data_IF_182051117441
#
_entry.id   IF_182051117441
#
_cell.length_a   1.000
_cell.length_b   1.000
_cell.length_c   1.000
_cell.angle_alpha   90.00
_cell.angle_beta   90.00
_cell.angle_gamma   90.00
#
_symmetry.space_group_name_H-M   'P 1'
#
loop_
_entity.id
_entity.type
_entity.pdbx_description
1 polymer ?
#
# COMPACT_ATOMS: atom_id res chain seq x y z
N UNK A 1 53.30 -23.03 -11.79
CA UNK A 1 52.21 -22.83 -11.65
C UNK A 1 51.49 -22.92 -10.43
N UNK A 2 50.54 -22.23 -9.75
CA UNK A 2 49.76 -22.42 -8.66
C UNK A 2 48.38 -23.66 -9.13
N UNK A 3 48.18 -24.39 -8.87
CA UNK A 3 46.83 -25.54 -8.85
C UNK A 3 45.35 -24.61 -8.35
N UNK A 4 45.01 -24.43 -9.19
CA UNK A 4 43.76 -23.88 -8.12
C UNK A 4 42.48 -25.01 -8.39
N UNK A 5 41.62 -25.62 -7.82
CA UNK A 5 40.55 -26.10 -7.95
C UNK A 5 39.40 -26.03 -7.82
N UNK A 6 38.52 -26.42 -9.01
CA UNK A 6 37.27 -25.81 -9.14
C UNK A 6 35.84 -27.30 -8.94
N UNK A 7 35.20 -26.75 -8.65
CA UNK A 7 33.31 -26.85 -8.10
C UNK A 7 32.93 -27.28 -9.38
N UNK A 8 33.06 -27.87 -10.44
CA UNK A 8 32.42 -28.38 -12.04
C UNK A 8 30.63 -28.02 -11.29
N UNK A 9 29.62 -27.20 -11.53
CA UNK A 9 28.13 -27.40 -11.34
C UNK A 9 27.64 -27.79 -12.40
N UNK A 10 27.13 -28.98 -12.98
CA UNK A 10 26.70 -29.00 -14.49
C UNK A 10 25.08 -28.46 -13.73
N UNK A 11 24.18 -27.62 -14.67
CA UNK A 11 22.96 -27.82 -14.51
C UNK A 11 22.19 -27.23 -15.50
N UNK A 12 21.38 -27.86 -15.25
CA UNK A 12 19.76 -27.68 -16.67
C UNK A 12 19.01 -27.01 -16.13
N UNK A 13 18.56 -25.86 -17.31
CA UNK A 13 17.63 -25.38 -17.22
C UNK A 13 16.65 -24.57 -18.25
N UNK A 14 15.49 -25.14 -18.19
CA UNK A 14 14.61 -25.75 -19.18
C UNK A 14 15.32 -26.39 -20.67
N UNK A 15 15.59 -26.75 -21.44
CA UNK A 15 16.59 -27.18 -22.43
C UNK A 15 17.60 -26.58 -22.62
N UNK A 16 18.21 -26.04 -21.83
CA UNK A 16 19.92 -25.70 -21.62
C UNK A 16 20.39 -26.48 -20.26
N UNK A 17 21.37 -27.04 -21.28
CA UNK A 17 22.58 -27.85 -20.26
C UNK A 17 24.14 -27.08 -20.40
N UNK A 18 24.36 -26.84 -18.75
CA UNK A 18 25.62 -26.08 -19.09
C UNK A 18 26.51 -26.24 -17.70
N UNK A 19 27.90 -26.09 -17.97
CA UNK A 19 28.69 -26.23 -16.77
C UNK A 19 29.40 -25.20 -16.53
N UNK A 20 29.65 -24.87 -15.10
CA UNK A 20 30.38 -23.44 -14.80
C UNK A 20 31.55 -24.57 -13.39
N UNK A 21 32.45 -23.65 -13.79
CA UNK A 21 33.83 -23.93 -12.85
C UNK A 21 34.01 -23.08 -11.81
N UNK A 22 33.20 -23.29 -10.71
CA UNK A 22 33.19 -22.87 -9.10
C UNK A 22 34.51 -22.45 -8.77
N UNK A 23 35.36 -21.64 -8.06
CA UNK A 23 36.87 -21.74 -7.67
C UNK A 23 36.20 -22.12 -6.25
N UNK A 24 37.42 -23.00 -5.74
CA UNK A 24 37.46 -23.18 -4.63
C UNK A 24 38.56 -22.85 -3.95
N UNK A 25 38.11 -21.94 -2.89
CA UNK A 25 38.45 -20.71 -2.02
C UNK A 25 38.47 -20.98 -0.75
N UNK A 26 39.22 -20.68 0.21
CA UNK A 26 39.75 -20.79 1.46
C UNK A 26 38.19 -19.96 2.74
N UNK A 27 37.79 -20.29 2.93
CA UNK A 27 36.58 -19.70 3.98
C UNK A 27 36.61 -19.20 4.91
N UNK A 28 37.75 -19.24 5.31
CA UNK A 28 38.74 -18.63 6.74
C UNK A 28 38.25 -17.06 6.66
N UNK A 29 37.63 -16.72 7.11
CA UNK A 29 37.66 -14.90 7.35
C UNK A 29 38.35 -14.63 8.72
N UNK A 30 38.27 -14.95 9.84
CA UNK A 30 38.68 -15.04 10.98
C UNK A 30 39.69 -14.16 10.97
N UNK A 31 41.20 -14.62 10.04
CA UNK A 31 41.89 -14.16 9.93
C UNK A 31 42.41 -13.46 8.27
N UNK A 32 41.16 -13.23 7.22
CA UNK A 32 41.47 -12.63 6.23
C UNK A 32 41.83 -13.43 5.12
N UNK A 33 41.92 -14.61 5.09
CA UNK A 33 42.44 -15.84 4.46
C UNK A 33 41.24 -16.14 3.45
N UNK A 34 41.49 -15.84 2.01
CA UNK A 34 41.05 -15.84 0.77
C UNK A 34 41.63 -16.66 -0.19
N UNK A 35 42.79 -17.44 0.33
CA UNK A 35 43.78 -17.93 -0.50
C UNK A 35 43.31 -18.95 -1.44
N UNK A 36 44.19 -19.38 -2.78
CA UNK A 36 43.35 -20.09 -3.88
C UNK A 36 44.36 -21.38 -3.77
N UNK A 37 45.51 -21.53 -2.63
CA UNK A 37 46.59 -22.38 -2.17
C UNK A 37 45.82 -23.70 -1.37
N UNK A 38 44.93 -24.15 -2.14
CA UNK A 38 43.73 -25.67 -1.52
C UNK A 38 44.60 -26.80 -1.90
N UNK A 39 44.43 -27.76 -1.03
CA UNK A 39 44.86 -28.70 -0.89
C UNK A 39 43.68 -30.25 -0.77
N UNK A 40 43.43 -31.04 -1.95
CA UNK A 40 42.32 -32.19 -1.76
C UNK A 40 42.92 -33.29 -0.23
N UNK A 41 42.05 -32.96 0.57
CA UNK A 41 42.18 -33.97 1.86
C UNK A 41 41.15 -35.40 2.00
N UNK A 42 41.39 -35.90 0.86
CA UNK A 42 40.81 -37.02 1.02
C UNK A 42 38.67 -37.04 0.58
N UNK A 43 38.42 -37.76 0.98
CA UNK A 43 36.72 -37.57 1.13
C UNK A 43 35.90 -38.21 2.32
N UNK A 44 35.28 -37.62 2.97
CA UNK A 44 34.39 -37.75 4.46
C UNK A 44 33.88 -39.12 4.25
N UNK A 45 34.58 -39.95 5.01
CA UNK A 45 33.63 -41.57 4.72
C UNK A 45 32.32 -41.56 5.64
N UNK A 46 32.44 -40.48 6.69
CA UNK A 46 31.44 -40.30 7.74
C UNK A 46 29.90 -40.03 7.31
N UNK A 47 29.71 -39.23 5.94
CA UNK A 47 28.84 -39.06 5.34
C UNK A 47 28.59 -40.21 4.19
N UNK A 48 27.35 -40.15 4.20
CA UNK A 48 26.83 -40.55 2.96
C UNK A 48 27.37 -40.33 1.55
N UNK A 49 27.33 -39.05 1.26
CA UNK A 49 27.83 -38.69 -0.01
C UNK A 49 29.30 -38.43 -0.17
N UNK A 50 29.83 -39.08 0.84
CA UNK A 50 31.22 -39.13 0.80
C UNK A 50 31.43 -38.15 0.13
N UNK A 51 31.87 -36.71 0.70
CA UNK A 51 32.02 -35.15 -0.10
C UNK A 51 33.35 -35.06 -0.08
N UNK A 52 34.09 -34.49 -0.72
CA UNK A 52 35.65 -34.19 -1.41
C UNK A 52 36.01 -33.11 -0.17
N UNK A 53 36.82 -33.54 0.75
CA UNK A 53 37.66 -31.99 1.36
C UNK A 53 38.30 -31.63 0.98
N UNK A 54 38.69 -30.42 1.71
CA UNK A 54 39.64 -29.16 1.11
C UNK A 54 40.54 -28.93 2.27
N UNK A 55 41.30 -28.52 2.25
CA UNK A 55 42.62 -27.75 3.34
C UNK A 55 43.22 -26.53 2.64
N UNK A 56 43.12 -25.28 3.26
CA UNK A 56 44.00 -24.40 2.98
C UNK A 56 45.07 -24.55 3.80
N UNK A 57 46.35 -23.97 2.95
CA UNK A 57 47.80 -24.99 3.29
C UNK A 57 47.95 -23.12 3.69
N UNK A 58 47.46 -22.54 4.00
CA UNK A 58 48.03 -20.79 4.30
C UNK A 58 47.86 -21.01 5.62
N UNK A 59 45.90 -21.36 6.23
CA UNK A 59 46.14 -21.17 7.68
C UNK A 59 44.85 -22.26 7.67
N UNK A 60 45.01 -23.75 7.34
CA UNK A 60 45.32 -24.91 8.11
C UNK A 60 43.70 -25.10 8.09
N UNK A 61 42.63 -24.21 7.62
CA UNK A 61 41.82 -24.50 7.64
C UNK A 61 41.00 -26.16 6.88
N UNK A 62 40.23 -26.37 7.47
CA UNK A 62 39.82 -27.70 6.51
C UNK A 62 37.95 -27.61 6.69
N UNK A 63 37.82 -27.35 5.19
CA UNK A 63 36.10 -27.14 4.28
C UNK A 63 35.92 -27.71 3.53
N UNK A 64 34.41 -27.84 2.76
CA UNK A 64 34.01 -28.46 1.79
C UNK A 64 33.52 -27.90 0.46
N UNK A 65 33.70 -28.08 -0.67
CA UNK A 65 33.34 -27.38 -2.06
C UNK A 65 32.40 -25.87 -1.27
N UNK A 66 30.92 -26.44 -1.25
CA UNK A 66 29.60 -25.63 -0.81
C UNK A 66 29.88 -24.73 0.26
N UNK A 67 30.88 -25.07 0.77
CA UNK A 67 31.42 -24.06 2.14
C UNK A 67 32.71 -23.09 1.89
N UNK A 68 32.75 -23.03 0.27
CA UNK A 68 33.74 -21.95 0.36
C UNK A 68 33.72 -20.75 0.19
N UNK A 69 34.95 -19.89 0.45
CA UNK A 69 34.45 -17.92 0.36
C UNK A 69 33.61 -18.07 -0.85
N UNK A 70 34.00 -18.61 -2.05
CA UNK A 70 33.07 -18.47 -3.44
C UNK A 70 31.79 -18.08 -3.13
N UNK A 71 31.12 -18.86 -2.84
CA UNK A 71 29.38 -18.85 -2.65
C UNK A 71 29.14 -17.39 -0.97
N UNK A 72 30.03 -17.53 -0.51
CA UNK A 72 30.04 -16.57 0.65
C UNK A 72 30.22 -15.12 0.14
N UNK A 73 30.81 -14.94 -1.10
CA UNK A 73 31.12 -13.84 -1.58
C UNK A 73 30.07 -13.31 -2.80
N UNK A 74 29.45 -14.77 -3.41
CA UNK A 74 28.31 -14.34 -3.91
C UNK A 74 27.08 -14.16 -2.94
N UNK A 75 26.99 -15.04 -1.96
CA UNK A 75 25.93 -14.59 -1.15
C UNK A 75 26.05 -12.90 -0.59
N UNK A 76 26.71 -12.18 -0.43
CA UNK A 76 27.22 -11.28 0.29
C UNK A 76 26.82 -10.31 -1.21
N UNK A 77 26.93 -10.22 -2.40
CA UNK A 77 27.08 -9.79 -3.25
C UNK A 77 25.47 -9.59 -3.94
N UNK A 78 25.21 -10.88 -3.54
CA UNK A 78 23.06 -10.74 -4.20
C UNK A 78 23.00 -10.32 -2.71
N UNK A 79 22.90 -9.71 -1.13
CA UNK A 79 22.15 -9.34 -0.24
C UNK A 79 22.58 -7.88 -0.69
N UNK A 80 23.50 -7.58 -0.86
CA UNK A 80 24.15 -5.95 -0.89
C UNK A 80 23.28 -5.67 -2.24
N UNK A 81 23.07 -6.27 -3.20
CA UNK A 81 22.62 -5.81 -4.25
C UNK A 81 21.09 -5.93 -4.23
N UNK A 82 20.37 -6.81 -3.51
CA UNK A 82 18.87 -6.97 -3.13
C UNK A 82 18.59 -5.27 -2.05
N UNK A 83 19.63 -5.05 -1.23
CA UNK A 83 19.36 -3.66 -0.42
C UNK A 83 19.28 -3.03 -1.38
N UNK A 84 20.51 -2.69 -2.25
CA UNK A 84 20.63 -1.57 -3.27
C UNK A 84 18.80 -1.71 -3.89
N UNK A 85 18.77 -2.53 -4.68
CA UNK A 85 17.58 -2.53 -5.65
C UNK A 85 15.91 -2.28 -4.81
N UNK A 86 16.06 -2.29 -3.60
CA UNK A 86 14.88 -2.11 -2.48
C UNK A 86 14.77 -0.63 -1.98
N UNK A 87 16.10 -0.36 -1.69
CA UNK A 87 16.32 1.21 -1.06
C UNK A 87 15.63 2.05 -1.69
N UNK A 88 15.60 2.20 -3.31
CA UNK A 88 14.52 3.08 -4.00
C UNK A 88 13.22 3.03 -3.96
N UNK A 89 12.84 1.76 -3.70
CA UNK A 89 11.32 1.12 -3.81
C UNK A 89 11.03 1.06 -5.37
N UNK A 90 12.34 1.20 -6.17
CA UNK A 90 11.54 0.93 -7.45
C UNK A 90 11.98 -0.19 -7.94
N UNK A 91 11.22 -1.43 -7.81
CA UNK A 91 11.89 -2.77 -8.93
C UNK A 91 11.87 -2.44 -10.02
N UNK A 92 12.40 -2.68 -10.76
CA UNK A 92 12.23 -3.10 -12.47
C UNK A 92 12.53 -4.24 -12.38
N UNK A 93 11.67 -5.16 -13.27
CA UNK A 93 11.68 -6.63 -13.64
C UNK A 93 12.90 -6.41 -14.76
N UNK A 94 12.91 -5.65 -15.47
CA UNK A 94 13.95 -5.33 -16.80
C UNK A 94 15.40 -5.40 -15.90
N UNK A 95 15.72 -4.72 -15.17
CA UNK A 95 17.08 -4.70 -14.63
C UNK A 95 17.14 -5.87 -14.05
N UNK A 96 16.44 -6.01 -13.27
CA UNK A 96 16.69 -7.49 -12.33
C UNK A 96 17.00 -9.32 -13.64
N UNK A 97 16.29 -8.47 -14.91
CA UNK A 97 16.17 -9.74 -15.77
C UNK A 97 17.27 -9.89 -16.17
N UNK A 98 18.28 -8.29 -16.73
CA UNK A 98 19.16 -8.55 -17.49
C UNK A 98 20.36 -8.52 -16.76
N UNK A 99 20.37 -8.39 -15.23
CA UNK A 99 21.33 -8.71 -14.21
C UNK A 99 21.74 -9.99 -14.02
N UNK A 100 20.21 -11.08 -13.77
CA UNK A 100 20.35 -12.40 -13.84
C UNK A 100 20.26 -13.21 -14.36
N UNK A 101 20.96 -12.93 -15.61
CA UNK A 101 20.42 -12.91 -17.08
C UNK A 101 19.80 -14.52 -16.88
N UNK A 102 18.32 -14.62 -16.91
CA UNK A 102 17.33 -15.19 -16.39
C UNK A 102 16.16 -14.62 -16.98
N UNK A 103 14.98 -15.96 -16.81
CA UNK A 103 13.76 -15.73 -18.08
C UNK A 103 12.79 -14.54 -16.78
N UNK A 104 12.49 -13.86 -17.39
CA UNK A 104 10.79 -13.29 -16.61
C UNK A 104 10.01 -13.74 -15.38
N UNK A 105 9.77 -15.27 -15.47
CA UNK A 105 9.51 -16.21 -14.91
C UNK A 105 10.40 -16.40 -13.97
N UNK A 106 11.35 -16.67 -13.91
CA UNK A 106 12.56 -16.51 -12.76
C UNK A 106 12.65 -15.48 -11.95
N UNK A 107 12.63 -13.88 -12.29
CA UNK A 107 12.70 -13.18 -11.69
C UNK A 107 11.66 -12.53 -10.80
N UNK A 108 9.91 -13.56 -11.52
CA UNK A 108 8.75 -13.10 -11.00
C UNK A 108 8.71 -14.09 -9.82
N UNK A 109 9.48 -15.69 -9.70
CA UNK A 109 9.28 -16.12 -8.65
C UNK A 109 10.43 -15.63 -7.57
N UNK A 110 11.62 -15.03 -7.90
CA UNK A 110 12.24 -14.25 -7.25
C UNK A 110 11.74 -13.07 -5.99
N UNK A 111 10.51 -12.28 -7.04
CA UNK A 111 10.62 -10.83 -6.22
C UNK A 111 9.23 -11.56 -5.22
N UNK A 112 8.50 -12.57 -5.71
CA UNK A 112 7.50 -12.83 -4.93
C UNK A 112 8.08 -13.26 -3.93
N UNK A 113 9.02 -14.43 -3.59
CA UNK A 113 9.55 -15.13 -2.34
C UNK A 113 10.23 -13.66 -1.59
N UNK A 114 10.42 -12.60 -2.56
CA UNK A 114 11.52 -11.75 -1.06
C UNK A 114 10.01 -10.96 -0.48
N UNK A 115 8.86 -10.52 -1.97
CA UNK A 115 8.20 -9.82 -1.00
C UNK A 115 6.89 -10.79 -0.09
N UNK A 116 7.13 -12.21 0.00
CA UNK A 116 6.75 -12.81 1.16
C UNK A 116 7.57 -12.49 2.12
N UNK A 117 8.82 -12.93 2.12
CA UNK A 117 9.86 -12.98 3.45
C UNK A 117 9.78 -11.81 3.55
N UNK A 118 9.91 -10.50 3.33
CA UNK A 118 9.59 -9.28 3.86
C UNK A 118 8.03 -8.71 4.65
N UNK A 119 7.03 -9.33 3.99
CA UNK A 119 5.73 -9.31 4.57
C UNK A 119 5.79 -10.11 5.99
N UNK A 120 6.17 -11.21 5.84
CA UNK A 120 6.36 -11.93 7.25
C UNK A 120 7.34 -11.81 8.26
N UNK A 121 8.10 -10.89 7.74
CA UNK A 121 9.18 -10.30 8.75
C UNK A 121 8.85 -9.52 9.93
N UNK A 122 9.25 -9.83 11.25
CA UNK A 122 9.23 -9.25 12.56
C UNK A 122 8.99 -7.57 12.33
N UNK A 123 10.20 -6.87 11.65
CA UNK A 123 10.04 -5.63 11.31
C UNK A 123 8.71 -5.41 10.63
N UNK A 124 8.33 -5.71 9.66
CA UNK A 124 6.87 -5.32 9.12
C UNK A 124 5.47 -5.22 10.12
N UNK A 125 5.62 -6.31 11.08
CA UNK A 125 4.64 -6.99 11.69
C UNK A 125 4.70 -6.10 12.47
N UNK A 126 5.95 -5.31 13.57
CA UNK A 126 6.14 -4.67 14.21
C UNK A 126 5.62 -3.40 13.81
N UNK A 127 5.94 -2.74 12.85
CA UNK A 127 5.42 -1.65 12.14
C UNK A 127 4.39 -1.56 11.92
N UNK A 128 3.13 -2.66 11.65
CA UNK A 128 1.65 -2.45 11.68
C UNK A 128 1.18 -2.55 12.88
N UNK A 129 1.88 -2.97 13.98
CA UNK A 129 1.47 -3.15 15.50
C UNK A 129 1.30 -1.70 16.30
N UNK A 130 2.76 -1.49 16.04
CA UNK A 130 2.98 0.16 16.71
C UNK A 130 2.46 1.19 16.22
N UNK A 131 1.50 1.96 17.54
CA UNK A 131 0.84 2.20 17.01
C UNK A 131 1.23 4.02 16.86
N UNK A 132 0.33 4.52 15.92
CA UNK A 132 0.82 6.03 15.30
C UNK A 132 0.14 7.01 15.92
N UNK A 133 1.26 7.89 15.86
CA UNK A 133 0.59 9.60 16.99
C UNK A 133 -0.17 9.87 15.38
N UNK A 134 -1.49 11.07 15.69
CA UNK A 134 -1.83 11.76 15.25
C UNK A 134 -3.25 12.31 15.24
N UNK A 135 -3.11 13.39 14.74
CA UNK A 135 -4.50 14.34 15.08
C UNK A 135 -5.30 13.67 13.42
N UNK A 136 -4.71 14.59 12.24
CA UNK A 136 -5.15 14.75 10.92
C UNK A 136 -4.28 13.27 10.39
N UNK A 137 -5.22 13.14 9.25
CA UNK A 137 -5.20 11.94 8.33
C UNK A 137 -5.68 12.79 7.34
N UNK A 138 -4.53 12.52 5.81
CA UNK A 138 -4.52 12.46 4.67
C UNK A 138 -5.36 10.92 4.10
N UNK A 139 -6.31 11.11 3.06
CA UNK A 139 -6.47 10.18 1.95
C UNK A 139 -6.55 10.63 0.35
N UNK A 140 -5.55 9.38 -0.16
CA UNK A 140 -5.81 9.84 -1.46
C UNK A 140 -5.98 8.51 -2.22
N UNK A 141 -6.15 8.57 -3.51
CA UNK A 141 -6.37 7.87 -4.51
C UNK A 141 -5.43 7.47 -5.74
N UNK A 142 -4.36 6.39 -5.91
CA UNK A 142 -3.93 6.43 -6.90
C UNK A 142 -4.59 5.59 -8.20
N UNK A 143 -4.98 5.78 -9.55
CA UNK A 143 -4.73 4.93 -10.00
C UNK A 143 -4.09 3.82 -11.05
N UNK A 144 -4.63 2.47 -11.03
CA UNK A 144 -3.73 1.33 -11.30
C UNK A 144 -4.33 0.64 -12.49
N UNK A 145 -3.82 0.53 -13.58
CA UNK A 145 -4.15 -0.62 -14.37
C UNK A 145 -3.51 -1.82 -14.19
N UNK A 146 -4.12 -2.97 -14.30
CA UNK A 146 -3.74 -4.03 -13.75
C UNK A 146 -4.20 -5.19 -14.78
N UNK A 147 -3.54 -5.89 -15.68
CA UNK A 147 -4.46 -6.32 -16.82
C UNK A 147 -5.51 -5.89 -17.43
N UNK A 148 -5.36 -4.70 -17.80
CA UNK A 148 -6.33 -4.08 -18.65
C UNK A 148 -7.24 -3.40 -17.44
N UNK A 149 -7.57 -3.49 -16.44
CA UNK A 149 -8.67 -3.48 -15.82
C UNK A 149 -7.79 -2.16 -14.42
N UNK A 150 -8.81 -1.07 -14.42
CA UNK A 150 -8.79 -0.25 -13.51
C UNK A 150 -9.00 -0.56 -12.06
N UNK A 151 -7.64 -0.36 -11.35
CA UNK A 151 -8.10 -0.58 -9.85
C UNK A 151 -7.42 0.84 -9.40
N UNK A 152 -8.09 0.66 -7.88
CA UNK A 152 -7.98 2.07 -6.96
C UNK A 152 -6.86 1.28 -5.78
N UNK A 153 -5.48 1.84 -5.56
CA UNK A 153 -5.10 2.38 -4.50
C UNK A 153 -5.03 3.33 -3.80
N UNK A 154 -6.20 2.60 -2.55
CA UNK A 154 -6.34 3.84 -1.50
C UNK A 154 -5.17 4.03 -0.29
N UNK A 155 -4.98 5.39 -0.18
CA UNK A 155 -4.08 5.08 0.92
C UNK A 155 -4.53 6.32 1.83
N UNK A 156 -3.90 5.91 3.34
CA UNK A 156 -4.41 6.76 4.15
C UNK A 156 -2.92 7.01 4.96
N UNK A 157 -2.34 8.19 5.49
CA UNK A 157 -1.57 8.90 5.72
C UNK A 157 -2.10 9.50 6.76
N UNK A 158 -0.82 9.77 7.64
CA UNK A 158 -0.76 10.70 8.66
C UNK A 158 -0.07 12.24 8.73
N UNK A 159 -0.25 12.79 9.30
CA UNK A 159 0.10 14.19 9.35
C UNK A 159 1.97 13.87 9.41
N UNK A 160 2.14 13.13 9.92
CA UNK A 160 4.01 12.89 9.85
C UNK A 160 4.42 11.39 8.60
N UNK A 161 3.39 11.86 7.85
CA UNK A 161 3.82 10.99 6.40
C UNK A 161 3.76 9.68 6.79
N UNK A 162 3.60 9.38 7.77
CA UNK A 162 3.41 7.53 8.08
C UNK A 162 1.86 6.78 7.76
N UNK A 163 2.40 5.70 6.89
CA UNK A 163 1.56 4.80 6.76
C UNK A 163 0.28 4.34 7.45
N UNK A 164 -1.16 4.86 7.77
CA UNK A 164 -1.79 4.19 8.47
C UNK A 164 -2.01 3.32 8.00
N UNK A 165 -2.65 2.86 6.61
CA UNK A 165 -3.28 1.82 5.30
C UNK A 165 -3.12 1.99 4.35
N UNK A 166 -3.24 1.13 3.63
CA UNK A 166 -3.64 0.82 2.19
C UNK A 166 -4.16 -0.29 1.88
N UNK A 167 -5.12 -0.06 0.77
CA UNK A 167 -5.88 -1.03 0.16
C UNK A 167 -5.86 -0.79 -1.57
N UNK A 168 -5.71 -2.35 -2.45
CA UNK A 168 -5.99 -2.01 -3.58
C UNK A 168 -6.85 -2.89 -3.58
N UNK A 169 -8.23 -1.69 -4.60
CA UNK A 169 -9.43 -1.90 -4.98
C UNK A 169 -9.74 -2.04 -6.03
N UNK A 170 -10.87 -2.52 -6.69
CA UNK A 170 -11.61 -2.45 -7.95
C UNK A 170 -12.56 -1.24 -7.79
N UNK A 171 -13.36 -1.24 -6.91
CA UNK A 171 -14.50 -0.08 -6.86
C UNK A 171 -14.03 0.60 -5.46
N UNK A 172 -14.59 2.51 -5.68
CA UNK A 172 -14.01 2.65 -4.86
C UNK A 172 -15.34 3.43 -3.99
N UNK A 173 -16.34 2.34 -3.74
CA UNK A 173 -17.43 2.54 -2.94
C UNK A 173 -17.49 2.96 -1.41
N UNK A 174 -18.27 4.20 -1.02
CA UNK A 174 -18.20 4.53 0.30
C UNK A 174 -18.11 3.76 1.58
N UNK A 175 -18.49 2.48 1.52
CA UNK A 175 -18.50 1.44 2.11
C UNK A 175 -17.18 0.92 2.22
N UNK A 176 -16.45 0.51 0.54
CA UNK A 176 -15.29 0.15 0.64
C UNK A 176 -14.73 0.67 1.19
N UNK A 177 -14.35 2.45 1.07
CA UNK A 177 -13.32 3.39 1.54
C UNK A 177 -12.96 3.32 3.35
N UNK A 178 -15.05 3.62 3.68
CA UNK A 178 -14.71 3.60 5.30
C UNK A 178 -14.36 2.31 5.91
N UNK A 179 -14.24 0.90 5.59
CA UNK A 179 -13.23 0.12 5.87
C UNK A 179 -12.55 0.27 5.85
N UNK A 180 -11.13 0.32 5.17
CA UNK A 180 -10.03 1.09 4.89
C UNK A 180 -9.43 2.13 5.65
N UNK A 181 -10.13 3.29 5.98
CA UNK A 181 -10.73 4.00 6.56
C UNK A 181 -10.38 3.86 8.15
N UNK A 182 -11.51 3.13 8.43
CA UNK A 182 -11.77 2.67 9.66
C UNK A 182 -10.73 1.73 10.01
N UNK A 183 -9.86 0.40 9.58
CA UNK A 183 -8.73 -0.42 9.63
C UNK A 183 -7.71 0.79 9.86
N UNK A 184 -7.24 1.91 9.28
CA UNK A 184 -6.05 2.87 9.41
C UNK A 184 -6.12 3.49 11.02
N UNK A 185 -7.52 3.89 11.17
CA UNK A 185 -8.05 4.31 12.60
C UNK A 185 -7.71 3.99 13.67
N UNK A 186 -7.58 2.42 13.66
CA UNK A 186 -7.18 1.45 14.87
C UNK A 186 -5.74 1.34 15.03
N UNK A 187 -5.09 2.36 14.43
CA UNK A 187 -3.73 2.52 14.30
C UNK A 187 -3.33 3.79 15.17
N UNK A 188 -4.12 4.45 15.44
CA UNK A 188 -3.62 5.86 16.24
C UNK A 188 -4.67 5.32 17.66
N UNK A 189 -4.03 5.74 18.39
CA UNK A 189 -4.67 6.03 20.25
C UNK A 189 -5.72 6.77 20.52
N UNK A 190 -6.45 7.55 19.53
CA UNK A 190 -7.25 8.05 19.35
C UNK A 190 -7.87 8.47 17.84
N UNK A 191 -9.08 8.67 17.69
CA UNK A 191 -9.79 9.15 16.28
C UNK A 191 -9.13 10.22 16.05
N UNK A 192 -8.81 10.30 14.60
CA UNK A 192 -8.65 11.69 14.38
C UNK A 192 -9.59 12.84 14.06
N UNK A 193 -9.39 13.85 14.24
CA UNK A 193 -9.85 15.57 14.52
C UNK A 193 -10.26 15.83 13.06
N UNK A 194 -9.10 16.05 12.24
CA UNK A 194 -9.03 16.67 10.97
C UNK A 194 -9.00 15.05 9.89
N UNK A 195 -9.59 15.03 8.79
CA UNK A 195 -9.77 14.43 7.68
C UNK A 195 -9.49 14.96 6.04
N UNK A 196 -8.39 15.05 5.59
CA UNK A 196 -8.04 16.31 4.14
C UNK A 196 -8.27 14.50 2.98
N UNK A 197 -9.36 14.83 2.10
CA UNK A 197 -9.24 14.11 0.99
C UNK A 197 -9.37 15.20 -0.25
N UNK A 198 -9.25 14.96 -1.10
CA UNK A 198 -9.98 15.23 -2.56
C UNK A 198 -11.37 15.56 -2.64
N UNK A 199 -12.19 16.48 -3.58
CA UNK A 199 -13.67 16.62 -3.49
C UNK A 199 -13.70 15.09 -4.29
N UNK A 200 -13.72 14.04 -3.94
CA UNK A 200 -14.40 13.01 -4.40
C UNK A 200 -15.58 12.85 -3.38
N UNK A 201 -17.02 13.34 -4.01
CA UNK A 201 -18.11 12.82 -3.53
C UNK A 201 -18.44 11.96 -2.69
N UNK A 202 -17.97 10.95 -2.91
CA UNK A 202 -17.53 9.35 -2.19
C UNK A 202 -17.35 9.98 -0.63
N UNK A 203 -16.02 10.71 -0.28
CA UNK A 203 -15.14 11.17 0.49
C UNK A 203 -16.63 11.30 1.96
N UNK A 204 -17.51 12.76 1.41
CA UNK A 204 -18.70 12.97 2.21
C UNK A 204 -19.53 12.18 2.85
N UNK A 205 -19.84 10.83 1.93
CA UNK A 205 -20.26 9.90 2.88
C UNK A 205 -19.30 8.99 3.48
N UNK A 206 -18.15 8.75 3.13
CA UNK A 206 -17.24 8.08 4.14
C UNK A 206 -17.22 8.66 5.22
N UNK A 207 -16.77 9.94 5.65
CA UNK A 207 -16.62 10.40 6.77
C UNK A 207 -18.12 10.73 7.96
N UNK A 208 -18.86 10.83 7.31
CA UNK A 208 -20.46 10.62 7.04
C UNK A 208 -20.70 9.08 8.13
N UNK A 209 -20.02 8.39 7.57
CA UNK A 209 -20.35 6.74 7.94
C UNK A 209 -19.22 6.29 9.45
N UNK A 210 -18.26 7.57 9.42
CA UNK A 210 -17.64 7.21 10.72
C UNK A 210 -17.86 7.43 12.52
N UNK A 211 -19.33 8.00 12.20
CA UNK A 211 -19.91 8.08 13.34
C UNK A 211 -19.33 8.70 14.64
N UNK A 212 -18.67 9.97 14.32
CA UNK A 212 -18.56 10.58 15.65
C UNK A 212 -17.78 11.95 15.03
N UNK A 213 -17.87 12.74 15.58
CA UNK A 213 -17.56 14.35 15.40
C UNK A 213 -15.91 14.90 14.81
N UNK A 214 -15.79 15.50 13.33
CA UNK A 214 -14.61 15.59 12.86
C UNK A 214 -14.79 16.74 11.68
N UNK A 215 -13.61 16.95 11.71
CA UNK A 215 -13.76 18.04 10.42
C UNK A 215 -13.09 17.35 8.98
N UNK A 216 -13.87 17.37 7.94
CA UNK A 216 -13.52 17.25 6.97
C UNK A 216 -12.81 18.14 6.01
N UNK A 217 -12.11 18.25 5.57
CA UNK A 217 -11.20 18.71 4.31
C UNK A 217 -11.07 18.76 3.45
N UNK A 218 -11.49 19.24 2.18
CA UNK A 218 -11.85 18.70 0.94
C UNK A 218 -11.40 19.79 -0.09
N UNK A 219 -10.06 19.23 -0.57
CA UNK A 219 -9.40 20.06 -1.88
C UNK A 219 -10.19 20.03 -3.49
N UNK A 220 -10.36 20.97 -3.28
CA UNK A 220 -11.54 21.50 -5.27
C UNK A 220 -10.04 21.76 -5.97
N UNK A 221 -9.80 20.52 -6.90
CA UNK A 221 -9.29 20.82 -7.89
C UNK A 221 -9.91 21.85 -9.45
N UNK A 222 -10.99 21.29 -9.56
CA UNK A 222 -11.99 21.93 -10.45
C UNK A 222 -12.29 23.08 -10.47
N UNK A 223 -12.59 23.87 -9.27
CA UNK A 223 -13.33 25.16 -9.63
C UNK A 223 -12.21 25.96 -9.36
N UNK A 224 -12.27 27.25 -10.36
CA UNK A 224 -11.31 28.49 -10.16
C UNK A 224 -11.48 29.25 -9.21
N UNK A 225 -12.71 29.18 -8.27
CA UNK A 225 -12.83 30.41 -7.31
C UNK A 225 -12.92 29.86 -5.89
N UNK A 226 -13.17 28.16 -5.97
CA UNK A 226 -13.31 27.97 -4.47
C UNK A 226 -12.13 26.51 -4.57
N UNK A 227 -11.01 26.51 -3.80
CA UNK A 227 -9.82 25.78 -3.51
C UNK A 227 -9.75 24.66 -2.85
N UNK A 228 -10.47 25.48 -1.54
CA UNK A 228 -10.61 24.27 -0.37
C UNK A 228 -12.01 24.35 0.20
N UNK A 229 -12.77 23.09 0.90
CA UNK A 229 -13.97 23.43 1.97
C UNK A 229 -13.96 22.67 2.69
N UNK A 230 -14.11 23.22 4.26
CA UNK A 230 -13.98 22.72 5.09
C UNK A 230 -15.28 21.84 5.93
N UNK A 231 -15.75 20.75 5.78
CA UNK A 231 -16.83 20.38 6.45
C UNK A 231 -17.01 20.20 8.00
N UNK A 232 -17.25 20.91 8.92
CA UNK A 232 -17.49 20.54 10.09
C UNK A 232 -18.55 19.95 10.68
N UNK A 233 -18.24 18.33 10.91
CA UNK A 233 -19.83 17.19 11.23
C UNK A 233 -19.70 17.10 12.25
N UNK A 234 -20.93 17.36 12.94
CA UNK A 234 -21.53 17.26 14.55
C UNK A 234 -22.78 15.86 13.86
N UNK A 235 -22.19 14.81 15.12
CA UNK A 235 -22.85 13.58 15.08
C UNK A 235 -24.05 13.56 16.30
N UNK A 236 -25.20 14.29 15.99
CA UNK A 236 -26.66 14.25 16.74
C UNK A 236 -27.34 12.83 16.88
N UNK A 237 -27.88 12.26 17.98
CA UNK A 237 -28.79 11.00 17.91
C UNK A 237 -29.90 10.83 16.67
N UNK A 238 -29.84 11.72 16.42
CA UNK A 238 -31.29 11.94 15.51
C UNK A 238 -30.49 12.74 13.98
N UNK A 239 -29.52 13.07 14.00
CA UNK A 239 -29.53 14.15 12.75
C UNK A 239 -27.82 14.04 12.57
N UNK A 240 -27.40 14.07 11.41
CA UNK A 240 -25.82 15.11 11.32
C UNK A 240 -25.75 15.76 10.98
N UNK A 241 -25.38 17.09 11.35
CA UNK A 241 -25.33 18.56 11.23
C UNK A 241 -23.96 18.98 10.58
N UNK A 242 -24.06 19.25 8.91
CA UNK A 242 -22.68 19.53 8.40
C UNK A 242 -22.82 21.74 8.53
N UNK A 243 -21.54 21.67 8.71
CA UNK A 243 -21.56 23.28 8.36
C UNK A 243 -20.23 22.64 7.48
N UNK A 244 -20.40 23.81 5.99
CA UNK A 244 -19.92 23.99 4.80
C UNK A 244 -19.33 25.21 5.00
N UNK A 245 -17.64 25.46 5.09
CA UNK A 245 -17.39 26.32 4.77
C UNK A 245 -16.09 26.27 3.12
N UNK A 246 -16.48 27.40 2.82
CA UNK A 246 -15.63 27.19 1.12
C UNK A 246 -14.66 28.34 1.53
N UNK A 247 -13.57 28.01 0.98
CA UNK A 247 -12.61 29.60 0.61
C UNK A 247 -12.00 29.54 -0.79
N UNK A 248 -11.72 30.57 -1.18
CA UNK A 248 -11.39 31.35 -2.02
C UNK A 248 -9.76 30.78 -2.66
N UNK A 249 -9.00 30.08 -1.82
CA UNK A 249 -7.88 29.93 -1.67
C UNK A 249 -7.51 28.42 -1.44
N UNK A 250 -6.14 28.34 -1.31
CA UNK A 250 -5.85 26.35 -1.18
C UNK A 250 -5.06 27.36 0.17
N UNK A 251 -5.39 26.68 1.44
CA UNK A 251 -5.38 27.37 2.83
C UNK A 251 -3.72 26.42 3.72
N UNK A 252 -3.06 25.47 2.87
CA UNK A 252 -1.85 24.86 3.22
C UNK A 252 -1.03 25.44 2.34
N UNK A 253 -1.01 26.40 1.30
CA UNK A 253 -0.20 27.46 0.64
C UNK A 253 -0.05 28.72 1.20
N UNK A 254 -1.31 29.49 1.64
CA UNK A 254 -1.23 30.60 1.46
C UNK A 254 -1.67 31.14 3.10
N UNK A 255 -1.18 31.71 3.55
CA UNK A 255 -1.19 32.30 4.96
C UNK A 255 -2.53 33.44 5.30
N UNK A 256 -2.82 33.83 4.24
CA UNK A 256 -4.33 34.58 4.56
C UNK A 256 -5.58 33.74 3.71
N UNK A 257 -6.63 33.03 4.45
CA UNK A 257 -7.59 32.69 4.69
C UNK A 257 -9.14 33.23 3.89
N UNK A 258 -9.50 33.74 2.91
CA UNK A 258 -10.59 34.69 2.11
C UNK A 258 -11.77 33.27 2.00
N UNK A 259 -13.30 33.49 3.03
CA UNK A 259 -14.12 33.26 2.80
C UNK A 259 -15.18 33.90 2.00
N UNK A 260 -15.25 32.10 1.36
CA UNK A 260 -16.27 32.49 0.21
C UNK A 260 -17.89 32.61 0.59
N UNK A 261 -18.32 31.93 1.13
CA UNK A 261 -19.40 31.13 1.97
C UNK A 261 -19.41 30.16 2.58
N UNK A 262 -20.52 30.38 4.26
CA UNK A 262 -20.35 29.51 5.18
C UNK A 262 -22.55 29.19 4.71
N UNK A 263 -22.48 28.01 5.02
CA UNK A 263 -23.88 27.12 4.79
C UNK A 263 -23.69 25.64 5.71
N UNK A 264 -25.21 25.62 6.32
CA UNK A 264 -25.27 24.48 7.55
C UNK A 264 -26.45 23.73 6.20
N UNK A 265 -25.96 21.88 6.60
CA UNK A 265 -26.78 21.58 6.30
C UNK A 265 -27.12 19.93 7.48
N UNK A 266 -28.71 20.07 7.41
CA UNK A 266 -28.91 18.83 8.22
C UNK A 266 -29.18 17.26 7.54
N UNK A 267 -29.21 16.12 7.89
CA UNK A 267 -29.21 14.89 7.33
C UNK A 267 -30.00 13.83 8.47
N UNK A 268 -31.22 14.03 8.09
CA UNK A 268 -31.63 12.99 9.71
C UNK A 268 -31.35 11.56 9.46
N UNK A 269 -30.90 10.92 10.63
CA UNK A 269 -30.30 9.32 10.20
C UNK A 269 -31.57 8.71 10.35
N UNK A 270 -31.88 7.81 9.21
CA UNK A 270 -32.75 6.90 8.92
C UNK A 270 -32.68 5.82 9.85
N UNK A 271 -33.22 5.34 10.57
CA UNK A 271 -33.49 4.29 11.48
C UNK A 271 -33.85 2.95 10.62
N UNK A 272 -32.85 1.65 10.53
CA UNK A 272 -32.96 0.80 9.45
C UNK A 272 -34.07 0.28 9.86
N UNK A 273 -35.51 0.25 9.75
CA UNK A 273 -37.04 -0.32 9.55
C UNK A 273 -37.33 -0.78 8.25
N UNK A 274 -37.57 -2.10 8.15
CA UNK A 274 -38.03 -2.75 7.25
C UNK A 274 -39.39 -1.34 6.31
N UNK A 275 -38.51 -0.66 5.39
CA UNK A 275 -39.39 -0.30 4.78
C UNK A 275 -40.05 -1.30 3.79
N UNK A 276 -41.29 -1.73 4.20
CA UNK A 276 -42.31 -2.21 3.57
C UNK A 276 -43.13 -1.14 2.76
N UNK A 277 -43.15 -1.55 1.87
CA UNK A 277 -44.05 -0.58 0.91
C UNK A 277 -45.04 -0.96 1.59
N UNK A 278 -46.19 -0.60 1.74
CA UNK A 278 -47.45 -1.13 2.28
C UNK A 278 -48.33 -2.07 1.19
N UNK A 279 -49.08 -3.07 1.73
CA UNK A 279 -49.41 -3.92 0.36
C UNK A 279 -50.36 -3.24 -0.21
N UNK A 280 -50.48 -3.30 -1.33
CA UNK A 280 -50.80 -2.29 -2.57
C UNK A 280 -52.59 -2.91 -2.01
N UNK A 281 -53.36 -2.50 -1.71
CA UNK A 281 -54.73 -3.14 -1.37
C UNK A 281 -55.10 -3.14 -3.04
N UNK A 282 -55.62 -4.74 -3.58
CA UNK A 282 -55.79 -4.79 -4.82
C UNK A 282 -57.40 -4.24 -5.39
N UNK A 283 -58.35 -3.53 -4.30
CA UNK A 283 -59.14 -3.27 -4.14
C UNK A 283 -59.74 -2.17 -4.02
N UNK A 284 -58.60 -0.61 -4.11
CA UNK A 284 -59.14 0.38 -4.79
C UNK A 284 -59.24 0.63 -5.74
N UNK A 285 -60.59 1.13 -6.18
CA UNK A 285 -61.12 1.46 -7.42
C UNK A 285 -60.26 2.35 -8.08
N UNK A 286 -59.54 1.92 -9.31
CA UNK A 286 -58.86 3.31 -10.13
C UNK A 286 -59.74 4.34 -10.78
N UNK A 287 -60.03 5.49 -9.79
CA UNK A 287 -60.18 6.80 -9.63
C UNK A 287 -59.86 7.52 -10.87
N UNK A 288 -60.24 7.50 -12.04
CA UNK A 288 -59.44 8.04 -13.18
C UNK A 288 -59.48 9.32 -13.15
N UNK A 289 -58.42 10.25 -13.26
CA UNK A 289 -57.77 11.48 -12.81
C UNK A 289 -58.77 12.24 -14.28
N UNK A 290 -59.33 13.07 -13.83
CA UNK A 290 -60.25 13.79 -14.99
C UNK A 290 -59.23 14.86 -15.34
N UNK A 291 -58.71 15.14 -16.09
CA UNK A 291 -57.76 16.42 -16.79
C UNK A 291 -58.24 17.53 -16.24
N UNK A 292 -57.97 18.12 -15.82
CA UNK A 292 -57.51 19.79 -15.54
C UNK A 292 -56.39 20.17 -15.40
N UNK A 293 -55.96 20.59 -16.68
CA UNK A 293 -54.49 22.00 -16.83
C UNK A 293 -54.69 23.03 -15.36
N UNK A 294 -53.67 23.06 -14.95
CA UNK A 294 -53.28 24.62 -14.61
C UNK A 294 -51.94 24.68 -13.89
N UNK A 295 -50.89 24.92 -14.86
CA UNK A 295 -49.83 25.78 -13.93
C UNK A 295 -48.65 25.36 -13.18
N UNK A 296 -47.19 25.39 -13.38
CA UNK A 296 -46.04 25.10 -12.73
C UNK A 296 -46.08 25.90 -11.30
N UNK A 297 -46.19 25.73 -10.30
CA UNK A 297 -45.65 26.76 -9.23
C UNK A 297 -44.11 26.04 -9.22
N UNK A 298 -43.66 27.49 -9.62
CA UNK A 298 -41.84 27.25 -9.14
C UNK A 298 -41.86 27.27 -7.48
N UNK A 299 -41.57 25.88 -7.33
CA UNK A 299 -40.92 25.46 -5.74
C UNK A 299 -39.83 26.77 -5.45
N UNK A 300 -39.95 27.99 -4.77
CA UNK A 300 -38.97 28.51 -4.54
C UNK A 300 -38.35 28.18 -3.41
N UNK A 301 -36.46 27.63 -3.77
CA UNK A 301 -36.33 26.86 -2.42
C UNK A 301 -35.62 28.34 -1.58
N UNK A 302 -36.14 29.45 -0.65
CA UNK A 302 -35.48 30.20 0.58
C UNK A 302 -34.41 29.52 0.52
N UNK A 303 -33.13 29.55 -0.03
CA UNK A 303 -31.79 29.62 0.36
C UNK A 303 -31.43 31.29 1.08
N UNK A 304 -31.70 31.37 2.41
CA UNK A 304 -31.12 32.61 2.68
C UNK A 304 -29.62 32.68 3.24
N UNK A 305 -28.76 33.56 1.62
CA UNK A 305 -27.65 33.85 1.77
C UNK A 305 -27.55 35.11 2.94
N UNK A 306 -27.06 34.78 4.05
CA UNK A 306 -26.42 36.03 5.07
C UNK A 306 -24.79 35.99 3.93
N UNK A 307 -24.51 37.15 3.62
CA UNK A 307 -24.05 37.64 3.03
C UNK A 307 -22.81 38.10 4.34
N UNK A 308 -22.03 38.03 4.30
CA UNK A 308 -20.58 38.62 4.99
C UNK A 308 -20.09 38.97 4.51
#
# INVERSE_FOLDING_TARGET
MKRLYYHNLVFKVNNYEGSYNIPILCPNTSRGCKSDNIKKDGHDTSVKSSPQKYTCKDCGTTFYAHTSAFYRDIESNINEFMLNLFEKGKIDNNTVKELLECSNSSVSIILKRIMEAVNESFEVKMAWDTPVHGEIIFIDETWIKINSKDWYLVVVISEDRTILGWKLVKRRTAKVITKIVHEAILRLPQPPAIIITDDFSTYKRVVKMLNYNLIHVRHIHKNPRIHMVVDIIEHEPKKIITTHIATANDIFTNENTFLTGVSTSEEKKHVKGKRGRKKGSKNSKKIKPSTKKLSPKKKEKTRTKELF
#
